data_IF_372415423542
#
_entry.id   IF_372415423542
#
_cell.length_a   1.000
_cell.length_b   1.000
_cell.length_c   1.000
_cell.angle_alpha   90.00
_cell.angle_beta   90.00
_cell.angle_gamma   90.00
#
_symmetry.space_group_name_H-M   'P 1'
#
loop_
_entity.id
_entity.type
_entity.pdbx_description
1 polymer ?
#
# COMPACT_ATOMS: atom_id res chain seq x y z
N UNK A 1 1.29 5.13 -15.40
CA UNK A 1 2.03 5.22 -14.75
C UNK A 1 3.34 4.23 -14.19
N UNK A 2 4.71 4.31 -14.14
CA UNK A 2 5.16 3.07 -14.04
C UNK A 2 5.67 2.79 -12.18
N UNK A 3 5.78 1.97 -11.83
CA UNK A 3 5.96 1.39 -10.30
C UNK A 3 7.19 1.89 -9.95
N UNK A 4 8.29 2.20 -11.03
CA UNK A 4 9.38 2.50 -10.27
C UNK A 4 9.29 4.07 -10.18
N UNK A 5 8.55 4.81 -10.69
CA UNK A 5 8.50 5.98 -11.03
C UNK A 5 7.70 6.85 -9.88
N UNK A 6 7.15 5.87 -9.25
CA UNK A 6 6.43 6.01 -7.81
C UNK A 6 7.43 6.37 -6.37
N UNK A 7 7.73 7.15 -6.40
CA UNK A 7 8.79 7.69 -4.83
C UNK A 7 8.25 6.94 -3.90
N UNK A 8 9.34 7.16 -2.36
CA UNK A 8 8.74 6.34 -1.60
C UNK A 8 8.25 7.65 -0.62
N UNK A 9 7.93 9.01 -0.88
CA UNK A 9 7.48 9.94 -0.50
C UNK A 9 6.44 9.85 -0.65
N UNK A 10 6.51 9.14 -1.80
CA UNK A 10 5.07 9.40 -2.23
C UNK A 10 3.52 8.08 -1.87
N UNK A 11 4.85 7.09 -1.59
CA UNK A 11 4.01 5.73 -0.96
C UNK A 11 3.88 5.86 0.86
N UNK A 12 4.83 6.91 1.41
CA UNK A 12 4.28 7.39 2.82
C UNK A 12 2.84 8.22 2.41
N UNK A 13 3.04 8.93 1.63
CA UNK A 13 1.58 9.87 1.54
C UNK A 13 0.29 8.70 1.57
N UNK A 14 0.49 7.79 1.22
CA UNK A 14 -0.39 7.40 0.37
C UNK A 14 -0.70 6.36 1.83
N UNK A 15 -0.14 6.20 2.18
CA UNK A 15 -0.05 5.26 3.70
C UNK A 15 -0.84 6.12 5.06
N UNK A 16 -0.68 7.65 4.83
CA UNK A 16 -1.01 8.40 5.59
C UNK A 16 -2.22 8.60 5.11
N UNK A 17 -2.67 8.73 3.92
CA UNK A 17 -4.21 8.90 3.52
C UNK A 17 -4.97 7.72 3.83
N UNK A 18 -4.23 6.62 3.32
CA UNK A 18 -5.08 5.54 4.09
C UNK A 18 -5.20 5.42 5.20
N UNK A 19 -4.33 5.51 6.03
CA UNK A 19 -4.71 5.58 7.75
C UNK A 19 -6.08 6.50 7.64
N UNK A 20 -5.93 7.80 7.64
CA UNK A 20 -7.02 8.62 8.10
C UNK A 20 -8.21 8.33 7.46
N UNK A 21 -8.41 7.72 5.94
CA UNK A 21 -9.44 7.32 5.11
C UNK A 21 -10.41 6.09 5.82
N UNK A 22 -9.56 5.36 6.15
CA UNK A 22 -9.98 4.11 6.65
C UNK A 22 -10.24 4.25 8.10
N UNK A 23 -9.37 4.85 8.82
CA UNK A 23 -9.30 5.02 10.55
C UNK A 23 -9.19 3.69 11.26
N UNK A 24 -8.69 2.64 10.46
CA UNK A 24 -8.02 1.28 10.93
C UNK A 24 -7.28 1.03 10.87
N UNK A 25 -6.24 0.13 11.84
CA UNK A 25 -4.65 -0.12 11.71
C UNK A 25 -4.45 -1.48 10.86
N UNK A 26 -5.41 -2.12 10.49
CA UNK A 26 -5.45 -3.32 9.71
C UNK A 26 -6.81 -3.22 8.63
N UNK A 27 -5.93 -3.81 7.38
CA UNK A 27 -6.97 -3.96 6.43
C UNK A 27 -6.21 -5.74 5.62
N UNK A 28 -7.16 -6.59 5.14
CA UNK A 28 -6.87 -7.09 3.35
C UNK A 28 -5.94 -6.86 2.99
N UNK A 29 -4.85 -7.90 2.60
CA UNK A 29 -4.17 -7.77 1.54
C UNK A 29 -4.85 -7.40 0.39
N UNK A 30 -6.24 -7.83 0.25
CA UNK A 30 -6.87 -7.92 -1.24
C UNK A 30 -7.30 -6.71 -1.23
N UNK A 31 -7.49 -6.18 0.25
CA UNK A 31 -8.13 -4.19 0.11
C UNK A 31 -6.98 -2.99 -0.23
N UNK A 32 -6.01 -3.96 0.20
CA UNK A 32 -5.16 -2.59 0.10
C UNK A 32 -4.52 -2.74 -1.73
N UNK A 33 -4.58 -4.22 -1.97
CA UNK A 33 -4.02 -4.34 -3.24
C UNK A 33 -4.77 -3.46 -3.93
N UNK A 34 -6.28 -3.66 -3.87
CA UNK A 34 -7.58 -3.00 -4.83
C UNK A 34 -7.06 -1.03 -4.58
N UNK A 35 -7.21 -0.89 -3.23
CA UNK A 35 -6.18 0.58 -2.93
C UNK A 35 -5.65 0.95 -3.64
N UNK A 36 -4.45 0.70 -3.66
CA UNK A 36 -3.17 0.84 -4.58
C UNK A 36 -3.46 0.87 -6.37
N UNK A 37 -4.17 -0.07 -6.34
CA UNK A 37 -4.48 -0.11 -8.34
C UNK A 37 -5.10 1.20 -8.44
N UNK A 38 -6.32 1.23 -7.19
CA UNK A 38 -6.66 2.36 -7.82
C UNK A 38 -6.54 3.74 -7.42
N UNK A 39 -5.55 3.88 -6.28
CA UNK A 39 -4.87 5.25 -6.41
C UNK A 39 -4.02 5.68 -7.47
N UNK A 40 -3.11 4.76 -7.47
CA UNK A 40 -2.20 4.72 -8.82
C UNK A 40 -2.02 4.47 -10.18
N UNK A 41 -3.09 3.76 -10.31
CA UNK A 41 -4.15 3.48 -11.80
C UNK A 41 -3.36 2.23 -12.65
N UNK A 42 -2.75 1.61 -11.90
CA UNK A 42 -1.74 -0.12 -11.96
C UNK A 42 -2.71 -1.30 -11.97
N UNK A 43 -1.64 -2.26 -12.44
CA UNK A 43 -2.14 -3.10 -12.28
C UNK A 43 -2.19 -4.05 -11.15
N UNK A 44 -2.97 -5.03 -10.36
CA UNK A 44 -2.46 -5.81 -9.20
C UNK A 44 -1.32 -6.24 -9.19
N UNK A 45 -0.86 -7.02 -9.95
CA UNK A 45 0.59 -7.35 -10.38
C UNK A 45 1.74 -5.79 -9.50
N UNK A 46 1.68 -4.84 -10.42
CA UNK A 46 2.30 -3.87 -10.31
C UNK A 46 2.10 -3.19 -8.67
N UNK A 47 0.74 -2.99 -8.43
CA UNK A 47 0.27 -2.86 -7.10
C UNK A 47 0.91 -3.58 -6.31
N UNK A 48 1.22 -5.20 -5.94
CA UNK A 48 1.67 -6.37 -5.51
C UNK A 48 3.04 -5.46 -4.93
N UNK A 49 3.59 -5.11 -5.76
CA UNK A 49 5.11 -4.84 -6.01
C UNK A 49 5.32 -3.70 -5.16
N UNK A 50 4.70 -2.55 -5.10
CA UNK A 50 4.36 -1.21 -4.13
C UNK A 50 4.02 -1.75 -2.68
N UNK A 51 3.31 -2.95 -2.58
CA UNK A 51 3.04 -3.34 -1.36
C UNK A 51 4.24 -4.07 -0.18
N UNK A 52 5.16 -4.53 -1.80
CA UNK A 52 6.26 -5.03 -1.14
C UNK A 52 7.40 -4.14 -0.33
N UNK A 53 7.35 -2.75 -1.19
CA UNK A 53 8.10 -2.04 -0.74
C UNK A 53 7.63 -1.02 0.55
N UNK A 54 6.30 -0.84 0.22
CA UNK A 54 5.87 -0.76 1.96
C UNK A 54 6.29 -1.18 3.12
N UNK A 55 6.47 -2.66 2.69
CA UNK A 55 7.03 -3.66 3.87
C UNK A 55 8.18 -3.17 3.82
N UNK A 56 9.15 -3.42 3.19
CA UNK A 56 10.72 -2.79 3.08
C UNK A 56 10.95 -2.08 4.02
N UNK A 57 10.07 -0.74 3.31
CA UNK A 57 10.11 0.74 4.27
C UNK A 57 9.78 0.78 5.59
N UNK A 58 9.09 -0.70 5.94
CA UNK A 58 8.62 -0.63 6.92
C UNK A 58 7.37 0.59 7.61
N UNK A 59 6.48 0.73 7.02
CA UNK A 59 5.26 1.62 6.63
C UNK A 59 4.22 0.60 7.10
N UNK A 60 4.19 -0.97 6.73
CA UNK A 60 3.14 -2.03 6.65
C UNK A 60 3.90 -3.09 7.28
N UNK A 61 3.10 -3.61 7.57
CA UNK A 61 3.85 -5.28 7.61
C UNK A 61 2.63 -6.32 7.23
N UNK A 62 3.24 -7.55 6.68
CA UNK A 62 2.08 -8.28 6.69
C UNK A 62 1.90 -9.42 7.10
N UNK A 63 0.86 -9.96 8.06
CA UNK A 63 0.46 -11.57 8.82
C UNK A 63 -0.48 -11.92 8.54
N UNK A 64 -0.58 -13.03 7.68
CA UNK A 64 -1.48 -14.25 7.57
C UNK A 64 -2.73 -13.11 6.47
N UNK A 65 -2.47 -12.84 5.53
CA UNK A 65 -3.33 -11.82 4.56
C UNK A 65 -3.70 -10.60 5.06
N UNK A 66 -3.60 -10.14 6.26
CA UNK A 66 -3.68 -8.89 6.90
C UNK A 66 -2.50 -7.85 7.04
N UNK A 67 -2.99 -6.54 6.00
CA UNK A 67 -1.39 -5.87 6.03
C UNK A 67 -1.82 -4.88 7.67
N UNK A 68 -0.89 -4.71 8.72
CA UNK A 68 -0.93 -3.87 9.75
C UNK A 68 0.10 -2.51 9.09
N UNK A 69 -1.09 -0.95 9.55
CA UNK A 69 -0.34 -0.13 9.24
C UNK A 69 0.25 0.15 10.64
N UNK A 70 1.71 0.80 10.25
CA UNK A 70 2.21 1.16 11.51
C UNK A 70 2.00 2.57 11.92
#
# INVERSE_FOLDING_TARGET
MKVEDITNFELQNFCEWFKEHYRKDNVYESVMITCLCGHYHTLPRQANRLLKRLVVLKYVSIRKNIVYLK
#
